data_IF_654180205781
#
_entry.id   IF_654180205781
#
_cell.length_a   1.000
_cell.length_b   1.000
_cell.length_c   1.000
_cell.angle_alpha   90.00
_cell.angle_beta   90.00
_cell.angle_gamma   90.00
#
_symmetry.space_group_name_H-M   'P 1'
#
loop_
_entity.id
_entity.type
_entity.pdbx_description
1 polymer ?
#
# COMPACT_ATOMS: atom_id res chain seq x y z
N UNK A 1 -14.79 -12.61 -24.05
CA UNK A 1 -14.43 -11.65 -23.66
C UNK A 1 -15.14 -10.21 -22.80
N UNK A 2 -15.40 -10.23 -23.53
CA UNK A 2 -16.49 -8.82 -23.36
C UNK A 2 -17.16 -8.62 -21.75
N UNK A 3 -17.35 -10.09 -21.65
CA UNK A 3 -18.50 -10.25 -20.50
C UNK A 3 -17.48 -10.51 -19.19
N UNK A 4 -15.90 -10.81 -19.35
CA UNK A 4 -14.84 -10.35 -18.53
C UNK A 4 -14.28 -9.21 -18.10
N UNK A 5 -14.25 -8.08 -18.86
CA UNK A 5 -13.85 -6.84 -19.31
C UNK A 5 -14.84 -6.24 -18.27
N UNK A 6 -15.95 -6.44 -18.46
CA UNK A 6 -17.17 -5.61 -17.75
C UNK A 6 -17.34 -6.31 -15.79
N UNK A 7 -17.07 -7.66 -16.03
CA UNK A 7 -17.08 -8.16 -14.31
C UNK A 7 -15.75 -7.00 -13.71
N UNK A 8 -14.96 -7.31 -14.79
CA UNK A 8 -13.55 -6.50 -14.06
C UNK A 8 -13.89 -4.81 -13.73
N UNK A 9 -14.46 -4.25 -14.62
CA UNK A 9 -15.03 -2.77 -14.22
C UNK A 9 -16.16 -2.78 -13.34
N UNK A 10 -16.92 -3.80 -13.10
CA UNK A 10 -17.83 -3.49 -12.10
C UNK A 10 -17.19 -3.78 -10.76
N UNK A 11 -16.07 -4.57 -10.11
CA UNK A 11 -15.16 -5.46 -9.35
C UNK A 11 -14.29 -3.96 -8.79
N UNK A 12 -14.16 -3.38 -9.92
CA UNK A 12 -13.15 -2.25 -9.64
C UNK A 12 -13.63 -0.59 -9.08
N UNK A 13 -15.03 -0.97 -9.99
CA UNK A 13 -15.80 0.47 -9.15
C UNK A 13 -16.73 -0.04 -7.87
N UNK A 14 -16.39 -1.28 -7.36
CA UNK A 14 -17.17 -1.38 -6.16
C UNK A 14 -16.18 -0.92 -5.24
N UNK A 15 -15.16 -1.57 -5.70
CA UNK A 15 -13.95 -1.42 -4.49
C UNK A 15 -14.07 0.44 -4.44
N UNK A 16 -13.66 1.27 -5.40
CA UNK A 16 -13.88 2.41 -5.46
C UNK A 16 -15.02 2.97 -4.29
N UNK A 17 -15.75 2.43 -4.86
CA UNK A 17 -17.18 3.14 -4.10
C UNK A 17 -16.98 2.70 -2.56
N UNK A 18 -16.85 1.68 -2.21
CA UNK A 18 -16.28 1.03 -0.68
C UNK A 18 -15.06 2.20 -0.34
N UNK A 19 -14.08 2.28 -0.92
CA UNK A 19 -12.95 3.02 -0.31
C UNK A 19 -13.71 4.53 -0.27
N UNK A 20 -14.13 4.93 -1.46
CA UNK A 20 -14.89 6.35 -1.16
C UNK A 20 -15.68 6.64 0.15
N UNK A 21 -16.73 5.34 0.47
CA UNK A 21 -17.37 5.56 1.57
C UNK A 21 -16.69 5.58 2.78
N UNK A 22 -15.44 5.18 2.73
CA UNK A 22 -14.82 4.79 4.26
C UNK A 22 -14.03 6.24 4.42
N UNK A 23 -13.66 7.09 3.16
CA UNK A 23 -12.72 8.03 3.04
C UNK A 23 -13.45 9.13 4.00
N UNK A 24 -15.01 9.32 3.57
CA UNK A 24 -16.09 10.15 3.64
C UNK A 24 -16.69 10.07 5.23
N UNK A 25 -16.46 8.73 5.81
CA UNK A 25 -16.93 8.20 7.11
C UNK A 25 -15.71 8.29 8.13
N UNK A 26 -14.50 8.77 7.67
CA UNK A 26 -13.37 8.59 8.77
C UNK A 26 -12.54 10.00 8.53
N UNK A 27 -13.39 10.88 7.92
CA UNK A 27 -13.02 12.26 7.44
C UNK A 27 -11.34 12.32 7.19
N UNK A 28 -10.59 11.20 6.53
CA UNK A 28 -8.95 11.39 6.44
C UNK A 28 -8.70 12.36 5.96
N UNK A 29 -7.21 12.98 5.90
CA UNK A 29 -6.83 13.88 5.21
C UNK A 29 -6.27 13.77 4.13
N UNK A 30 -5.48 12.65 4.34
CA UNK A 30 -4.82 11.76 3.15
C UNK A 30 -5.17 10.06 3.36
N UNK A 31 -4.85 9.80 2.21
CA UNK A 31 -4.75 7.75 1.97
C UNK A 31 -3.27 7.71 1.52
N UNK A 32 -2.92 6.91 2.57
CA UNK A 32 -1.43 6.11 2.31
C UNK A 32 -1.47 4.53 2.32
N UNK A 33 -0.89 4.53 1.00
CA UNK A 33 -0.45 3.29 0.50
C UNK A 33 1.10 3.15 0.34
N UNK A 34 1.38 1.41 0.64
CA UNK A 34 2.95 0.90 0.29
C UNK A 34 2.95 0.32 -1.45
N UNK A 35 3.95 1.02 -2.14
CA UNK A 35 3.98 0.63 -3.59
C UNK A 35 5.27 -0.37 -3.63
N UNK A 36 5.10 -1.73 -3.88
CA UNK A 36 6.24 -3.04 -4.20
C UNK A 36 6.41 -2.23 -5.58
N UNK A 37 5.29 -2.22 -6.44
CA UNK A 37 5.83 -2.44 -7.87
C UNK A 37 5.57 -3.76 -8.29
N UNK A 38 4.16 -4.36 -7.86
CA UNK A 38 3.45 -5.51 -8.44
C UNK A 38 2.40 -5.46 -8.34
N UNK A 39 1.61 -6.44 -8.96
CA UNK A 39 0.07 -5.74 -9.42
C UNK A 39 -0.73 -5.51 -8.71
N UNK A 40 -0.81 -5.78 -7.42
CA UNK A 40 -1.78 -5.65 -5.98
C UNK A 40 -1.33 -4.19 -5.87
N UNK A 41 -0.05 -3.59 -5.47
CA UNK A 41 0.33 -2.28 -5.45
C UNK A 41 -0.27 -0.94 -6.68
N UNK A 42 -0.27 -1.48 -7.55
CA UNK A 42 -0.91 -0.91 -8.76
C UNK A 42 -1.90 -1.21 -8.60
N UNK A 43 -2.87 -1.64 -8.46
CA UNK A 43 -4.26 -1.86 -8.54
C UNK A 43 -5.11 -0.95 -7.80
N UNK A 44 -4.57 -1.28 -6.25
CA UNK A 44 -5.05 -0.76 -5.00
C UNK A 44 -4.21 1.19 -5.11
N UNK A 45 -3.31 1.59 -6.29
CA UNK A 45 -3.20 3.04 -6.11
C UNK A 45 -4.25 3.09 -7.51
N UNK A 46 -4.52 2.31 -8.15
CA UNK A 46 -5.66 2.88 -9.21
C UNK A 46 -7.47 2.69 -8.57
N UNK A 47 -7.38 1.93 -7.79
CA UNK A 47 -8.63 2.39 -7.21
C UNK A 47 -8.78 3.27 -6.06
N UNK A 48 -7.93 3.48 -5.37
CA UNK A 48 -7.38 5.31 -5.06
C UNK A 48 -7.71 6.45 -5.50
N UNK A 49 -7.20 6.12 -6.67
CA UNK A 49 -7.36 7.71 -7.64
C UNK A 49 -8.73 7.47 -8.20
N UNK A 50 -9.37 6.18 -8.59
CA UNK A 50 -11.00 6.75 -8.62
C UNK A 50 -11.75 7.02 -7.28
N UNK A 51 -11.47 6.68 -6.22
CA UNK A 51 -12.09 7.02 -5.21
C UNK A 51 -12.07 8.50 -5.11
N UNK A 52 -10.93 8.86 -5.51
CA UNK A 52 -10.71 10.58 -4.72
C UNK A 52 -11.16 11.25 -6.07
N UNK A 53 -11.32 10.98 -7.38
CA UNK A 53 -12.19 11.02 -8.47
C UNK A 53 -13.79 11.37 -8.28
N UNK A 54 -14.06 10.51 -7.53
CA UNK A 54 -15.49 10.44 -7.31
C UNK A 54 -15.93 11.29 -5.91
N UNK A 55 -15.08 11.73 -5.09
CA UNK A 55 -14.77 12.58 -4.31
C UNK A 55 -14.71 13.65 -4.52
N UNK A 56 -14.00 14.35 -5.76
CA UNK A 56 -13.49 15.84 -6.25
C UNK A 56 -12.11 15.59 -5.63
N UNK A 57 -11.68 15.22 -5.12
CA UNK A 57 -10.34 15.52 -4.28
C UNK A 57 -9.39 15.10 -5.39
N UNK A 58 -8.01 16.10 -4.93
CA UNK A 58 -6.83 16.25 -5.42
C UNK A 58 -6.48 15.14 -5.10
N UNK A 59 -5.47 14.51 -6.24
CA UNK A 59 -4.50 13.74 -6.35
C UNK A 59 -3.47 13.81 -5.19
N UNK A 60 -2.79 14.66 -4.72
CA UNK A 60 -1.93 14.88 -4.22
C UNK A 60 -2.20 14.48 -2.57
N UNK A 61 -3.04 14.13 -2.15
CA UNK A 61 -3.43 13.68 -0.89
C UNK A 61 -3.42 12.25 -0.88
N UNK A 62 -2.84 11.55 -1.66
CA UNK A 62 -2.99 10.00 -1.96
C UNK A 62 -1.30 10.48 -1.83
N UNK A 63 -0.96 9.52 -0.62
CA UNK A 63 0.59 9.51 -0.54
C UNK A 63 1.07 8.24 -1.34
N UNK A 64 2.02 8.06 -1.93
CA UNK A 64 2.41 6.28 -2.32
C UNK A 64 3.65 6.29 -1.56
N UNK A 65 3.99 5.73 -1.20
CA UNK A 65 5.11 5.48 -0.13
C UNK A 65 6.17 4.31 -0.83
N UNK A 66 7.28 3.98 -1.40
CA UNK A 66 8.46 2.83 -1.56
C UNK A 66 9.31 2.79 -0.35
N UNK A 67 9.45 1.72 -0.03
CA UNK A 67 10.13 1.01 0.93
C UNK A 67 11.07 0.07 0.35
N UNK A 68 12.39 0.45 -0.17
CA UNK A 68 13.30 -0.22 -0.40
C UNK A 68 14.22 -1.19 0.33
N UNK A 69 14.00 -2.75 0.67
CA UNK A 69 14.42 -3.14 1.74
C UNK A 69 15.85 -3.79 0.96
N UNK A 70 16.42 -5.28 1.80
CA UNK A 70 17.27 -5.91 1.28
C UNK A 70 16.76 -6.48 0.01
N UNK A 71 17.65 -6.53 -1.13
CA UNK A 71 17.42 -7.35 -2.51
C UNK A 71 16.55 -6.93 -3.04
N UNK A 72 15.76 -5.79 -2.95
CA UNK A 72 14.97 -4.56 -3.69
C UNK A 72 15.70 -4.46 -5.31
N UNK A 73 14.90 -4.98 -6.51
CA UNK A 73 15.42 -4.54 -7.96
C UNK A 73 14.72 -3.16 -8.28
N UNK A 74 15.65 -2.78 -9.48
CA UNK A 74 15.50 -1.57 -10.13
C UNK A 74 14.46 -0.99 -10.70
N UNK A 75 14.40 -2.28 -11.80
CA UNK A 75 13.09 -2.16 -13.06
C UNK A 75 11.49 -2.13 -12.71
N UNK A 76 11.07 -2.63 -11.31
CA UNK A 76 9.92 -2.61 -10.80
C UNK A 76 9.56 -1.35 -10.05
N UNK A 77 10.68 -0.64 -9.61
CA UNK A 77 10.72 0.01 -8.81
C UNK A 77 11.00 1.36 -9.66
N UNK A 78 11.24 1.43 -10.95
CA UNK A 78 11.31 2.62 -11.85
C UNK A 78 9.65 2.61 -12.18
N UNK A 79 9.22 1.53 -13.09
CA UNK A 79 7.84 1.34 -13.11
C UNK A 79 6.90 2.09 -12.31
N UNK A 80 7.01 2.16 -11.29
CA UNK A 80 6.40 2.52 -9.91
C UNK A 80 6.13 3.89 -9.61
N UNK A 81 7.44 4.11 -9.69
CA UNK A 81 7.62 5.63 -9.62
C UNK A 81 6.93 6.25 -10.43
N UNK A 82 7.24 5.97 -11.88
CA UNK A 82 6.65 6.90 -13.08
C UNK A 82 5.56 6.73 -13.17
N UNK A 83 4.64 5.29 -12.70
CA UNK A 83 3.24 5.32 -12.46
C UNK A 83 2.66 6.22 -11.30
N UNK A 84 3.37 6.53 -10.37
CA UNK A 84 2.63 7.24 -9.32
C UNK A 84 2.90 8.62 -9.62
N UNK A 85 3.86 9.48 -10.67
CA UNK A 85 4.40 10.52 -11.03
C UNK A 85 2.85 11.11 -12.03
N UNK A 86 2.92 9.71 -12.89
CA UNK A 86 1.62 10.32 -13.91
C UNK A 86 0.63 10.49 -13.57
N UNK A 87 0.26 9.62 -11.97
CA UNK A 87 -1.35 9.59 -11.32
C UNK A 87 -0.97 11.23 -10.59
N UNK A 88 -0.38 11.94 -10.63
CA UNK A 88 -0.52 13.26 -9.61
C UNK A 88 -0.63 12.89 -8.11
N UNK A 89 -0.01 11.49 -8.02
CA UNK A 89 -0.22 11.29 -6.46
C UNK A 89 0.86 11.33 -5.96
N UNK A 90 1.12 11.88 -4.42
CA UNK A 90 2.49 12.65 -3.97
C UNK A 90 3.31 11.12 -3.47
N UNK A 91 4.91 11.19 -4.08
CA UNK A 91 5.60 10.02 -4.07
C UNK A 91 6.51 10.23 -2.52
N UNK A 92 6.78 9.54 -1.75
CA UNK A 92 7.90 8.95 -0.84
C UNK A 92 8.66 8.00 -1.04
N UNK A 93 9.86 8.06 -0.54
CA UNK A 93 10.81 6.83 -0.41
C UNK A 93 11.30 6.76 0.94
N UNK A 94 11.05 5.88 1.62
CA UNK A 94 11.53 5.92 2.81
C UNK A 94 12.64 4.10 3.01
N UNK A 95 13.78 4.35 2.79
CA UNK A 95 14.93 2.89 3.08
C UNK A 95 14.04 2.06 4.50
N UNK A 96 14.08 0.68 4.22
CA UNK A 96 14.00 0.50 5.55
C UNK A 96 15.16 -0.26 6.04
N UNK A 97 16.44 0.08 5.34
CA UNK A 97 17.46 -0.94 5.48
C UNK A 97 18.11 -0.86 6.80
N UNK A 98 18.69 0.33 6.79
CA UNK A 98 18.92 0.59 8.45
C UNK A 98 17.92 0.40 9.50
N UNK A 99 16.98 0.47 9.22
CA UNK A 99 15.83 0.45 10.70
C UNK A 99 15.91 -0.86 10.61
N UNK A 100 15.63 -2.21 9.80
CA UNK A 100 15.68 -3.69 9.90
C UNK A 100 16.52 -4.12 10.38
N UNK A 101 17.81 -3.42 9.86
CA UNK A 101 19.42 -4.29 10.38
C UNK A 101 19.78 -3.40 11.52
N UNK A 102 19.06 -2.57 12.37
CA UNK A 102 18.95 -2.29 13.48
C UNK A 102 18.21 -3.16 14.31
N UNK A 103 17.26 -3.37 14.07
CA UNK A 103 16.28 -4.24 14.48
C UNK A 103 16.99 -6.13 14.78
N UNK A 104 17.67 -6.24 13.39
CA UNK A 104 18.18 -7.74 13.21
C UNK A 104 19.07 -7.69 14.16
N UNK A 105 19.86 -6.62 14.44
CA UNK A 105 21.76 -6.75 15.29
C UNK A 105 20.72 -7.00 16.83
N UNK A 106 19.67 -6.40 17.19
CA UNK A 106 18.99 -6.15 18.46
C UNK A 106 18.38 -7.64 19.23
N UNK A 107 17.89 -8.14 17.96
CA UNK A 107 17.18 -9.59 18.10
C UNK A 107 18.44 -10.39 18.24
N UNK A 108 19.04 -10.18 17.54
CA UNK A 108 20.23 -11.13 17.14
C UNK A 108 20.33 -12.48 15.57
N UNK A 109 19.44 -11.86 14.68
CA UNK A 109 19.12 -12.39 13.82
C UNK A 109 19.95 -11.64 12.73
N UNK A 110 21.13 -12.73 12.12
CA UNK A 110 21.44 -12.86 10.96
C UNK A 110 21.02 -12.15 9.45
N UNK A 111 21.46 -11.03 9.19
CA UNK A 111 21.30 -10.85 7.90
C UNK A 111 21.21 -11.55 6.56
N UNK A 112 21.91 -12.74 6.52
CA UNK A 112 22.77 -13.81 5.81
C UNK A 112 21.48 -14.86 5.63
N UNK A 113 20.56 -14.66 7.06
CA UNK A 113 19.92 -16.08 6.98
C UNK A 113 18.10 -15.62 6.88
N UNK A 114 17.83 -16.16 5.33
CA UNK A 114 16.52 -15.49 4.41
C UNK A 114 15.31 -16.59 5.31
N UNK A 115 15.14 -16.47 6.21
CA UNK A 115 14.08 -17.15 7.19
C UNK A 115 12.47 -16.11 7.46
N UNK A 116 11.87 -16.97 7.96
CA UNK A 116 10.17 -16.24 8.59
C UNK A 116 10.38 -14.86 8.95
N UNK A 117 12.11 -14.97 10.00
CA UNK A 117 12.14 -13.59 10.59
C UNK A 117 12.32 -12.61 9.64
N UNK A 118 13.35 -12.88 8.89
CA UNK A 118 13.93 -12.26 7.76
C UNK A 118 12.98 -11.55 6.86
N UNK A 119 11.96 -12.01 6.85
CA UNK A 119 11.03 -11.28 5.75
C UNK A 119 10.24 -10.91 6.83
N UNK A 120 9.67 -11.49 7.53
CA UNK A 120 8.52 -10.81 8.35
C UNK A 120 9.01 -9.37 9.25
N UNK A 121 10.17 -9.19 9.79
CA UNK A 121 10.50 -8.16 10.07
C UNK A 121 10.64 -7.09 9.43
N UNK A 122 10.96 -7.30 7.92
CA UNK A 122 11.16 -6.17 6.63
C UNK A 122 9.23 -5.90 6.82
N UNK A 123 8.62 -6.30 6.81
CA UNK A 123 7.25 -6.63 6.34
C UNK A 123 6.47 -5.77 7.29
N UNK A 124 7.11 -5.89 8.39
CA UNK A 124 6.29 -5.22 9.83
C UNK A 124 6.75 -3.96 9.91
N UNK A 125 8.24 -3.65 9.41
CA UNK A 125 8.70 -2.21 9.45
C UNK A 125 8.24 -1.57 8.45
N UNK A 126 8.07 -1.97 7.21
CA UNK A 126 7.03 -1.02 6.30
C UNK A 126 5.73 -1.10 6.74
N UNK A 127 4.53 -1.36 7.77
CA UNK A 127 3.48 -1.53 8.14
C UNK A 127 3.79 -0.24 9.14
N UNK A 128 4.83 -0.61 9.63
CA UNK A 128 5.29 0.47 10.74
C UNK A 128 5.29 2.20 9.79
N UNK A 129 5.82 2.27 9.04
CA UNK A 129 6.38 3.01 8.12
C UNK A 129 4.85 4.04 7.97
N UNK A 130 4.30 3.01 7.16
CA UNK A 130 2.84 3.35 6.09
C UNK A 130 1.97 3.90 7.58
N UNK A 131 1.83 3.33 8.77
CA UNK A 131 0.89 3.95 10.26
C UNK A 131 1.29 4.98 10.15
N UNK A 132 2.68 5.02 10.51
CA UNK A 132 2.80 6.66 11.11
C UNK A 132 3.02 7.66 10.22
N UNK A 133 3.28 7.23 8.79
CA UNK A 133 3.05 8.71 7.87
C UNK A 133 1.67 9.15 7.97
N UNK A 134 0.62 8.16 7.93
CA UNK A 134 -0.90 8.48 7.75
C UNK A 134 -0.97 8.93 9.45
N UNK A 135 -0.80 8.63 10.55
CA UNK A 135 -0.89 9.84 11.97
C UNK A 135 -0.31 11.01 11.52
N UNK A 136 0.79 11.21 10.99
CA UNK A 136 1.07 12.30 10.98
C UNK A 136 0.50 13.44 10.09
N UNK A 137 0.09 12.29 8.84
CA UNK A 137 -0.85 13.45 7.81
C UNK A 137 -2.43 13.31 7.68
N UNK A 138 -3.34 13.24 9.06
CA UNK A 138 -4.06 12.73 9.35
C UNK A 138 -4.86 12.35 8.47
N UNK A 139 -4.47 11.00 8.19
CA UNK A 139 -5.06 10.26 7.05
C UNK A 139 -4.98 8.67 7.25
N UNK A 140 -5.07 7.80 6.68
CA UNK A 140 -5.47 6.43 7.20
C UNK A 140 -4.37 5.47 6.10
N UNK A 141 -4.20 4.15 6.05
CA UNK A 141 -3.38 3.65 5.68
C UNK A 141 -4.22 2.68 4.53
N UNK A 142 -4.24 2.18 3.11
CA UNK A 142 -5.16 1.57 2.55
C UNK A 142 -3.77 0.02 2.11
N UNK A 143 -4.31 -0.94 2.68
CA UNK A 143 -3.72 -1.85 2.74
C UNK A 143 -3.76 -3.11 1.13
N UNK A 144 -3.07 -2.96 0.43
CA UNK A 144 -3.32 -3.80 -0.88
C UNK A 144 -3.45 -5.20 -0.96
N UNK A 145 -3.21 -5.58 0.37
CA UNK A 145 -4.10 -7.09 0.26
C UNK A 145 -5.18 -6.94 0.72
N UNK A 146 -5.84 -5.97 1.74
CA UNK A 146 -7.32 -6.08 1.85
C UNK A 146 -7.96 -5.72 1.00
N UNK A 147 -7.64 -4.86 -0.37
CA UNK A 147 -8.52 -5.24 -1.61
C UNK A 147 -8.92 -6.15 -2.15
N UNK A 148 -7.48 -6.89 -2.03
CA UNK A 148 -7.66 -8.59 -2.98
C UNK A 148 -8.26 -9.34 -2.13
N UNK A 149 -8.39 -9.31 -0.93
CA UNK A 149 -8.82 -10.12 0.14
C UNK A 149 -10.46 -9.76 -0.22
N UNK A 150 -11.11 -8.48 0.27
CA UNK A 150 -12.07 -7.91 -0.01
C UNK A 150 -12.80 -8.51 -1.21
N UNK A 151 -12.36 -8.51 -2.88
CA UNK A 151 -13.10 -9.17 -3.84
C UNK A 151 -12.47 -10.63 -3.82
N UNK A 152 -11.60 -11.62 -3.24
CA UNK A 152 -12.25 -12.87 -2.81
C UNK A 152 -13.03 -13.29 -1.79
N UNK A 153 -12.98 -12.47 -1.14
CA UNK A 153 -13.68 -13.11 0.17
C UNK A 153 -13.06 -13.60 1.49
N UNK A 154 -12.15 -13.44 1.60
CA UNK A 154 -11.09 -13.85 2.34
C UNK A 154 -10.00 -12.62 3.29
N UNK A 155 -10.09 -12.97 4.31
CA UNK A 155 -9.23 -12.24 5.53
C UNK A 155 -7.93 -13.01 5.91
N UNK A 156 -6.99 -12.44 5.47
CA UNK A 156 -5.34 -13.16 6.15
C UNK A 156 -4.76 -12.09 7.13
N UNK A 157 -4.31 -12.84 7.96
CA UNK A 157 -3.53 -11.83 9.26
C UNK A 157 -2.28 -12.28 8.90
N UNK A 158 -1.00 -11.46 8.21
CA UNK A 158 -0.34 -11.42 7.77
C UNK A 158 0.25 -9.77 7.92
N UNK A 159 1.74 -9.64 8.86
CA UNK A 159 2.08 -8.47 9.19
C UNK A 159 2.11 -7.28 7.98
N UNK A 160 1.63 -7.40 6.35
CA UNK A 160 2.22 -6.27 5.45
C UNK A 160 0.73 -6.34 5.16
N UNK A 161 -0.53 -7.03 5.67
CA UNK A 161 -1.95 -7.44 5.17
C UNK A 161 -2.21 -5.94 6.71
N UNK A 162 -1.38 -6.04 7.49
CA UNK A 162 -2.44 -5.49 8.84
C UNK A 162 -2.47 -3.75 8.05
N UNK A 163 -3.47 -3.19 8.27
CA UNK A 163 -4.09 -2.21 7.87
C UNK A 163 -5.28 -1.05 8.82
N UNK A 164 -4.84 0.33 8.69
CA UNK A 164 -6.60 0.74 9.15
C UNK A 164 -7.68 0.77 9.05
N UNK A 165 -7.61 0.23 7.82
CA UNK A 165 -9.05 0.48 6.39
C UNK A 165 -9.61 -0.85 7.35
N UNK A 166 -8.83 -2.00 8.00
CA UNK A 166 -9.78 -2.86 7.98
C UNK A 166 -10.76 -2.65 9.66
N UNK A 167 -10.46 -1.82 10.31
CA UNK A 167 -10.98 -1.37 11.78
C UNK A 167 -11.92 -0.91 11.87
#
# INVERSE_FOLDING_TARGET
KADREKRCEEIFMIQAMGLKKRLEHTNAATAVVGISGGLDSTLALLVMVKAFDLLNRDHKDIVAVTMPGFGTTDRTYDNAVSLIKSLGATFREVSIVDSVRTHFRDIGQDEAVHDVTYENGQARERTQILMDIANKSGGMVIGTGDMSELALGWATYNGDHMSMYGV
#
